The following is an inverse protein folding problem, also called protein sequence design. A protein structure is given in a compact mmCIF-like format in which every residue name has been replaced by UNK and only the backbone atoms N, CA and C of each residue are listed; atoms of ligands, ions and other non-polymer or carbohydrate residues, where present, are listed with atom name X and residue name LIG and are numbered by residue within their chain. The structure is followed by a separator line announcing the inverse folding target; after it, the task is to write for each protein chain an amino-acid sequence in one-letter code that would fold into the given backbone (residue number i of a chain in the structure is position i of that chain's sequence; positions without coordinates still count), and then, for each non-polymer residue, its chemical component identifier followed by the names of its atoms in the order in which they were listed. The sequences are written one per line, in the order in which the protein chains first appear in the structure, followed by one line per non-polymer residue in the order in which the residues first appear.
data_IF_763297376476
#
_entry.id   IF_763297376476
#
_cell.length_a   1.000
_cell.length_b   1.000
_cell.length_c   1.000
_cell.angle_alpha   90.00
_cell.angle_beta   90.00
_cell.angle_gamma   90.00
#
_symmetry.space_group_name_H-M   'P 1'
#
loop_
_entity.id
_entity.type
_entity.pdbx_description
1 polymer ?
#
# COMPACT_ATOMS: atom_id res chain seq x y z
N UNK A 1 14.49 -20.17 -37.69
CA UNK A 1 13.61 -20.66 -36.72
C UNK A 1 14.38 -20.34 -35.23
N UNK A 2 13.96 -19.10 -34.58
CA UNK A 2 14.13 -18.27 -33.60
C UNK A 2 14.68 -19.09 -32.22
N UNK A 3 15.80 -19.31 -31.78
CA UNK A 3 16.23 -19.90 -30.45
C UNK A 3 15.02 -19.38 -29.36
N UNK A 4 14.67 -17.88 -29.35
CA UNK A 4 13.67 -17.78 -28.60
C UNK A 4 12.60 -18.42 -28.30
N UNK A 5 11.70 -18.61 -29.57
CA UNK A 5 10.27 -19.31 -29.69
C UNK A 5 10.44 -20.82 -29.05
N UNK A 6 11.66 -21.49 -29.35
CA UNK A 6 11.86 -23.06 -28.51
C UNK A 6 12.29 -22.61 -27.37
N UNK A 7 12.89 -21.89 -26.74
CA UNK A 7 12.08 -21.83 -25.18
C UNK A 7 11.62 -20.92 -24.45
N UNK A 8 10.44 -20.33 -25.29
CA UNK A 8 9.12 -20.06 -24.79
C UNK A 8 8.17 -21.28 -24.50
N UNK A 9 8.29 -21.97 -25.95
CA UNK A 9 7.47 -23.28 -25.60
C UNK A 9 8.23 -24.39 -24.52
N UNK A 10 9.36 -24.35 -24.00
CA UNK A 10 10.01 -25.35 -23.04
C UNK A 10 9.59 -24.48 -21.51
N UNK A 11 9.52 -23.28 -21.75
CA UNK A 11 9.26 -22.96 -20.64
C UNK A 11 7.22 -22.71 -20.20
N UNK A 12 6.75 -22.65 -21.15
CA UNK A 12 4.87 -22.67 -21.10
C UNK A 12 5.04 -24.52 -20.92
N UNK A 13 6.11 -25.18 -21.09
CA UNK A 13 5.59 -26.54 -20.85
C UNK A 13 5.92 -27.18 -19.72
N UNK A 14 6.87 -26.04 -19.24
CA UNK A 14 7.62 -26.12 -17.80
C UNK A 14 6.00 -25.86 -16.55
N UNK A 15 5.49 -25.49 -16.66
CA UNK A 15 4.29 -24.78 -15.97
C UNK A 15 4.67 -23.35 -15.72
N UNK A 16 5.75 -22.51 -16.68
CA UNK A 16 5.58 -21.06 -16.07
C UNK A 16 4.85 -20.67 -16.93
N UNK A 17 4.09 -20.11 -16.27
CA UNK A 17 2.83 -18.73 -17.16
C UNK A 17 3.63 -17.97 -17.30
N UNK A 18 4.13 -17.08 -18.36
CA UNK A 18 4.36 -15.94 -18.58
C UNK A 18 3.84 -14.84 -18.22
N UNK A 19 2.68 -15.03 -18.37
CA UNK A 19 2.02 -13.69 -18.01
C UNK A 19 1.77 -13.42 -16.56
N UNK A 20 1.79 -14.53 -15.64
CA UNK A 20 2.05 -14.70 -14.55
C UNK A 20 2.94 -13.61 -13.70
N UNK A 21 4.28 -13.83 -14.20
CA UNK A 21 5.65 -13.65 -13.73
C UNK A 21 5.75 -12.47 -14.17
N UNK A 22 4.57 -11.63 -15.92
CA UNK A 22 4.79 -10.28 -16.10
C UNK A 22 4.08 -9.75 -15.21
N UNK A 23 2.98 -10.26 -14.86
CA UNK A 23 2.19 -9.56 -13.57
C UNK A 23 3.18 -9.32 -12.38
N UNK A 24 3.71 -10.35 -12.03
CA UNK A 24 4.20 -10.09 -10.75
C UNK A 24 5.39 -9.13 -10.53
N UNK A 25 6.25 -9.24 -12.60
CA UNK A 25 7.45 -8.36 -12.47
C UNK A 25 6.82 -6.63 -12.64
N UNK A 26 5.18 -6.53 -12.82
CA UNK A 26 4.77 -5.46 -13.19
C UNK A 26 4.68 -4.54 -11.90
N UNK A 27 4.77 -5.32 -10.74
CA UNK A 27 4.16 -4.31 -9.31
C UNK A 27 2.84 -4.94 -8.80
N UNK A 28 2.13 -5.78 -9.27
CA UNK A 28 1.06 -6.52 -8.59
C UNK A 28 1.28 -6.90 -6.83
N UNK A 29 2.48 -7.59 -6.55
CA UNK A 29 3.01 -8.04 -5.74
C UNK A 29 3.44 -6.31 -4.30
N UNK A 30 3.48 -5.44 -4.95
CA UNK A 30 3.87 -4.09 -4.35
C UNK A 30 2.41 -3.43 -3.99
N UNK A 31 2.18 -3.70 -4.82
CA UNK A 31 0.31 -3.24 -5.16
C UNK A 31 -0.36 -3.60 -3.75
N UNK A 32 -0.39 -5.29 -3.48
CA UNK A 32 -1.45 -5.45 -2.76
C UNK A 32 -0.49 -5.49 -1.59
N UNK A 33 0.59 -5.42 -1.62
CA UNK A 33 1.41 -5.36 -0.06
C UNK A 33 0.76 -4.12 0.73
N UNK A 34 1.06 -2.98 0.04
CA UNK A 34 1.03 -1.31 0.09
C UNK A 34 -0.35 -1.58 0.83
N UNK A 35 -1.67 -2.14 0.22
CA UNK A 35 -3.03 -2.06 0.23
C UNK A 35 -3.26 -2.61 1.38
N UNK A 36 -2.61 -3.89 1.40
CA UNK A 36 -3.00 -4.65 2.80
C UNK A 36 -2.12 -3.92 4.51
N UNK A 37 -0.58 -3.52 3.85
CA UNK A 37 0.04 -2.87 5.44
C UNK A 37 -1.26 -1.04 5.66
N UNK A 38 -1.94 -0.68 4.51
CA UNK A 38 -2.69 0.47 4.78
C UNK A 38 -3.92 -0.26 5.87
N UNK A 39 -4.68 -1.31 4.98
CA UNK A 39 -6.07 -1.61 5.54
C UNK A 39 -5.65 -2.14 6.55
N UNK A 40 -4.40 -3.00 7.38
CA UNK A 40 -4.15 -3.33 8.40
C UNK A 40 -3.71 -2.38 9.33
N UNK A 41 -3.25 -1.24 9.00
CA UNK A 41 -3.13 -0.03 10.02
C UNK A 41 -4.56 1.10 10.41
N UNK A 42 -5.38 0.75 9.51
CA UNK A 42 -6.74 1.31 9.85
C UNK A 42 -7.38 0.20 10.60
N UNK A 43 -7.40 -0.91 10.72
CA UNK A 43 -8.01 -1.71 11.75
C UNK A 43 -7.82 -1.43 13.01
N UNK A 44 -6.10 -1.28 12.83
CA UNK A 44 -5.36 -1.14 14.21
C UNK A 44 -5.30 0.42 14.57
N UNK A 45 -6.46 1.29 14.25
CA UNK A 45 -6.72 2.54 14.20
C UNK A 45 -5.13 3.45 14.39
N UNK A 46 -3.95 3.18 13.58
CA UNK A 46 -3.03 3.52 13.57
C UNK A 46 -2.94 4.32 12.30
N UNK A 47 -3.69 5.56 12.13
CA UNK A 47 -3.56 6.42 11.23
C UNK A 47 -2.56 7.56 10.85
N UNK A 48 -1.56 7.41 11.65
CA UNK A 48 -0.39 8.14 11.40
C UNK A 48 0.39 6.60 10.44
N UNK A 49 0.56 5.71 10.69
CA UNK A 49 1.36 4.65 10.13
C UNK A 49 0.89 4.56 8.32
N UNK A 50 -0.49 4.35 8.91
CA UNK A 50 -1.40 4.11 7.52
C UNK A 50 -1.57 5.28 6.47
N UNK A 51 -1.36 6.40 6.88
CA UNK A 51 -0.58 7.84 6.11
C UNK A 51 0.77 7.72 5.80
N UNK A 52 1.96 7.05 6.71
CA UNK A 52 3.07 7.02 6.31
C UNK A 52 2.94 5.58 5.02
N UNK A 53 2.00 4.41 4.86
CA UNK A 53 2.10 3.17 4.07
C UNK A 53 1.61 4.07 2.95
N UNK A 54 0.46 4.91 2.69
CA UNK A 54 0.22 5.50 1.84
C UNK A 54 1.35 6.74 0.71
N UNK A 55 1.61 7.24 1.69
CA UNK A 55 2.43 7.98 0.99
C UNK A 55 3.80 7.30 0.28
N UNK A 56 4.26 6.23 1.04
CA UNK A 56 5.33 5.59 -0.03
C UNK A 56 4.48 4.76 -1.26
N UNK A 57 3.47 3.75 -0.71
CA UNK A 57 2.50 4.03 -2.33
C UNK A 57 2.68 4.76 -3.00
N UNK A 58 1.92 5.96 -2.73
CA UNK A 58 2.34 7.27 -3.73
C UNK A 58 3.89 7.33 -4.62
N UNK A 59 4.59 7.48 -3.66
CA UNK A 59 6.18 7.61 -4.59
C UNK A 59 5.83 6.23 -5.48
N UNK A 60 6.06 5.33 -4.96
CA UNK A 60 6.21 4.21 -5.24
C UNK A 60 5.49 4.05 -7.15
N UNK A 61 4.31 4.50 -7.40
CA UNK A 61 3.26 4.41 -7.64
C UNK A 61 3.87 6.05 -9.00
N UNK A 62 4.51 6.70 -8.22
CA UNK A 62 5.26 7.67 -9.09
C UNK A 62 6.15 7.58 -10.17
N UNK A 63 6.88 6.02 -9.71
CA UNK A 63 8.32 6.14 -9.92
C UNK A 63 8.01 5.03 -10.84
N UNK A 64 6.32 4.41 -11.14
CA UNK A 64 5.77 3.38 -11.87
C UNK A 64 6.58 1.97 -11.60
N UNK A 65 6.76 2.14 -10.51
CA UNK A 65 6.75 0.25 -9.78
C UNK A 65 5.55 -0.19 -9.13
N UNK A 66 4.49 0.44 -9.63
CA UNK A 66 3.26 -0.70 -8.77
C UNK A 66 2.21 -0.35 -9.97
N UNK A 67 2.18 0.27 -11.28
CA UNK A 67 1.21 0.50 -11.82
C UNK A 67 1.45 0.93 -13.52
N UNK A 68 2.87 0.95 -14.03
CA UNK A 68 3.24 1.40 -14.99
C UNK A 68 4.03 0.36 -15.98
N UNK A 69 3.19 0.16 -17.13
CA UNK A 69 3.64 -0.31 -18.35
C UNK A 69 5.05 -0.32 -18.88
N UNK A 70 5.90 1.12 -17.99
CA UNK A 70 7.24 1.24 -18.17
C UNK A 70 7.87 2.11 -17.00
N UNK A 71 8.63 1.97 -16.54
CA UNK A 71 10.26 2.65 -15.47
C UNK A 71 10.40 4.06 -15.99
N UNK A 72 9.65 5.15 -16.08
CA UNK A 72 9.74 6.44 -16.04
C UNK A 72 8.60 7.26 -14.91
N UNK A 73 9.32 8.39 -15.12
CA UNK A 73 8.78 9.82 -14.21
C UNK A 73 7.76 10.56 -14.76
N UNK A 74 6.83 9.98 -14.79
CA UNK A 74 4.86 10.47 -15.21
C UNK A 74 4.34 9.86 -15.50
N UNK A 75 4.51 8.90 -15.88
CA UNK A 75 4.01 8.35 -17.06
C UNK A 75 1.89 7.93 -16.70
N UNK A 76 1.85 7.69 -15.24
CA UNK A 76 0.42 7.60 -14.49
C UNK A 76 0.47 8.50 -13.63
N UNK A 77 0.64 10.02 -14.21
CA UNK A 77 -0.01 10.85 -12.73
C UNK A 77 -1.37 10.83 -12.07
N UNK A 78 -2.45 10.31 -12.64
CA UNK A 78 -3.56 9.75 -12.04
C UNK A 78 -3.53 8.91 -10.90
N UNK A 79 -3.23 7.90 -10.66
CA UNK A 79 -3.17 6.89 -9.83
C UNK A 79 -2.06 7.58 -8.58
N UNK A 80 -1.02 7.68 -8.73
CA UNK A 80 -0.43 8.69 -7.84
C UNK A 80 -1.39 9.51 -6.87
N UNK A 81 -1.92 10.63 -7.61
CA UNK A 81 -2.72 11.53 -7.13
C UNK A 81 -4.01 11.12 -6.28
N UNK A 82 -4.87 9.58 -6.48
CA UNK A 82 -5.06 8.84 -6.42
C UNK A 82 -4.58 8.22 -4.50
N UNK A 83 -3.34 7.83 -4.44
CA UNK A 83 -2.10 7.52 -3.43
C UNK A 83 -2.21 8.74 -2.72
N UNK A 84 -2.05 9.84 -3.13
CA UNK A 84 -1.65 11.11 -2.02
C UNK A 84 -3.04 11.57 -1.65
N UNK A 85 -4.25 11.35 -2.71
CA UNK A 85 -5.35 12.00 -1.79
C UNK A 85 -5.88 10.92 -0.79
N UNK A 86 -5.89 10.28 -0.87
CA UNK A 86 -5.82 8.52 0.32
C UNK A 86 -5.27 9.13 1.91
N UNK A 87 -3.51 9.49 1.45
CA UNK A 87 -2.69 9.61 1.95
C UNK A 87 -3.34 11.34 3.21
N UNK A 88 -3.92 12.21 2.39
CA UNK A 88 -4.03 13.36 2.84
C UNK A 88 -5.17 13.06 3.40
N UNK A 89 -6.47 12.11 2.95
CA UNK A 89 -7.81 12.22 3.80
C UNK A 89 -7.62 10.84 5.34
N UNK A 90 -6.44 10.11 5.23
CA UNK A 90 -6.14 9.66 6.26
C UNK A 90 -5.43 9.98 7.13
N UNK A 91 -4.53 10.94 7.07
CA UNK A 91 -4.15 12.00 7.74
C UNK A 91 -4.91 13.17 8.67
N UNK A 92 -5.92 13.27 7.73
CA UNK A 92 -6.65 14.22 8.20
C UNK A 92 -7.65 14.03 9.57
N UNK A 93 -8.26 12.71 8.88
CA UNK A 93 -9.16 11.60 10.33
C UNK A 93 -7.94 11.87 11.34
N UNK A 94 -6.62 11.22 11.38
CA UNK A 94 -5.89 10.96 12.60
C UNK A 94 -6.38 12.37 13.01
N UNK A 95 -6.24 13.32 12.70
CA UNK A 95 -6.13 14.72 13.51
C UNK A 95 -7.55 14.62 14.21
N UNK A 96 -8.13 14.37 13.81
CA UNK A 96 -9.75 14.48 14.15
C UNK A 96 -10.36 13.18 14.85
N UNK A 97 -9.92 12.35 14.64
CA UNK A 97 -9.54 10.61 16.35
C UNK A 97 -8.84 11.42 17.34
N UNK A 98 -9.85 12.19 18.30
CA UNK A 98 -9.80 12.08 19.64
C UNK A 98 -8.89 10.32 20.03
N UNK A 99 -7.81 10.68 20.84
CA UNK A 99 -7.08 9.43 21.12
C UNK A 99 -8.03 8.88 22.30
N UNK A 100 -8.14 7.83 22.50
CA UNK A 100 -9.28 6.79 22.94
C UNK A 100 -8.40 6.50 24.73
N UNK A 101 -7.02 7.26 24.99
CA UNK A 101 -6.63 7.47 26.05
C UNK A 101 -6.99 8.44 27.08
N UNK A 102 -8.23 8.98 26.58
CA UNK A 102 -9.24 10.15 26.57
C UNK A 102 -10.67 9.66 27.88
N UNK A 103 -10.54 8.14 27.39
CA UNK A 103 -11.70 7.54 27.68
C UNK A 103 -11.36 6.39 29.25
N UNK A 104 -10.21 5.99 28.96
CA UNK A 104 -9.49 5.48 30.28
C UNK A 104 -9.15 6.20 31.45
N UNK A 105 -8.94 7.38 30.91
CA UNK A 105 -8.59 8.76 32.11
C UNK A 105 -9.49 9.41 32.55
N UNK A 106 -11.07 9.03 31.58
CA UNK A 106 -12.40 9.76 32.50
C UNK A 106 -12.73 8.90 32.87
N UNK A 107 -12.59 7.36 32.87
CA UNK A 107 -13.45 6.14 33.47
C UNK A 107 -12.80 5.66 34.68
N UNK A 108 -12.05 6.60 35.09
CA UNK A 108 -10.94 5.59 36.57
C UNK A 108 -10.93 7.16 37.36
N UNK A 109 -12.11 7.63 37.73
CA UNK A 109 -12.30 8.57 39.32
C UNK A 109 -12.12 7.85 40.46
N UNK A 110 -12.28 5.87 40.39
CA UNK A 110 -12.41 5.59 41.44
C UNK A 110 -10.83 5.22 41.88
N UNK A 111 -9.76 5.28 41.18
CA UNK A 111 -8.40 4.87 41.82
C UNK A 111 -7.40 6.35 42.25
N UNK A 112 -8.25 7.25 42.76
CA UNK A 112 -7.54 8.88 42.87
C UNK A 112 -8.00 8.83 44.25
N UNK A 113 -8.80 8.27 44.97
CA UNK A 113 -9.43 8.59 46.08
C UNK A 113 -9.06 7.34 46.96
N UNK A 114 -8.18 6.43 46.63
CA UNK A 114 -7.42 5.20 47.02
C UNK A 114 -5.80 5.27 47.86
N UNK A 115 -5.29 6.70 47.65
CA UNK A 115 -3.47 6.90 48.08
C UNK A 115 -3.97 8.28 49.12
#
# INVERSE_FOLDING_TARGET
RNAAAVGLDKLAGSGVLYHGLELLGSGAILTSLILAAVAACIIDRAYQRAAGFALAGAVMTFMGFMHSESIGLGHNPATALAYLTMAAGLYGYARVAVPASDLSLAAQPQLRSSV
#
